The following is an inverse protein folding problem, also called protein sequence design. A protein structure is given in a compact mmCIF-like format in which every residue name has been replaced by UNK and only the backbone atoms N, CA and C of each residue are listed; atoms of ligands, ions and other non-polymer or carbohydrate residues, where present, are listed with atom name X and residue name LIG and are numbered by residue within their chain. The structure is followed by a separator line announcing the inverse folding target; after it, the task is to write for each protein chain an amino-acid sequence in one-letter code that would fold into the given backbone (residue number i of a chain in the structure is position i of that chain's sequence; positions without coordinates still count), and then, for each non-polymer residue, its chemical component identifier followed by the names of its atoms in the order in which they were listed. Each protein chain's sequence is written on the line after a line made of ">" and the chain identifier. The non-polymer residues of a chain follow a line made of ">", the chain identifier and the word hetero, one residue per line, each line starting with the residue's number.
data_IF_295030298894
#
_entry.id   IF_295030298894
#
_cell.length_a   1.000
_cell.length_b   1.000
_cell.length_c   1.000
_cell.angle_alpha   90.00
_cell.angle_beta   90.00
_cell.angle_gamma   90.00
#
_symmetry.space_group_name_H-M   'P 1'
#
loop_
_entity.id
_entity.type
_entity.pdbx_description
1 polymer ?
#
# COMPACT_ATOMS: atom_id res chain seq x y z
N UNK A 1 0.56 -31.87 -13.18
CA UNK A 1 1.85 -30.53 -13.45
C UNK A 1 1.52 -29.36 -13.86
N UNK A 2 1.32 -28.52 -13.09
CA UNK A 2 1.35 -27.01 -13.06
C UNK A 2 2.62 -26.40 -12.84
N UNK A 3 3.03 -25.19 -13.83
CA UNK A 3 4.02 -24.75 -14.10
C UNK A 3 4.36 -23.56 -12.76
N UNK A 4 5.49 -24.10 -11.88
CA UNK A 4 5.79 -23.42 -10.66
C UNK A 4 6.10 -22.05 -11.23
N UNK A 5 5.69 -21.22 -12.17
CA UNK A 5 6.25 -20.25 -12.86
C UNK A 5 5.49 -18.35 -12.13
N UNK A 6 4.44 -18.92 -11.26
CA UNK A 6 3.68 -17.75 -10.46
C UNK A 6 3.77 -17.12 -9.73
N UNK A 7 5.05 -17.96 -8.85
CA UNK A 7 6.06 -16.91 -7.84
C UNK A 7 7.34 -16.70 -8.29
N UNK A 8 7.18 -15.47 -8.45
CA UNK A 8 8.61 -14.89 -8.58
C UNK A 8 8.17 -14.29 -7.47
N UNK A 9 9.40 -14.05 -6.17
CA UNK A 9 9.73 -13.46 -5.65
C UNK A 9 10.64 -12.19 -5.67
N UNK A 10 10.33 -12.10 -6.79
CA UNK A 10 12.07 -11.25 -7.54
C UNK A 10 10.67 -9.88 -8.09
N UNK A 11 10.21 -8.84 -7.10
CA UNK A 11 10.53 -7.59 -7.20
C UNK A 11 10.56 -6.60 -5.90
N UNK A 12 11.40 -7.23 -4.88
CA UNK A 12 11.87 -6.27 -4.03
C UNK A 12 13.33 -6.00 -4.37
N UNK A 13 12.93 -4.54 -5.57
CA UNK A 13 14.07 -3.85 -6.06
C UNK A 13 13.74 -2.39 -5.42
N UNK A 14 15.45 -2.72 -4.95
CA UNK A 14 15.56 -1.06 -3.93
C UNK A 14 15.45 -0.29 -4.75
N UNK A 15 14.43 0.97 -4.67
CA UNK A 15 14.74 2.40 -5.35
C UNK A 15 16.26 3.12 -4.62
N UNK A 16 16.36 3.32 -5.94
CA UNK A 16 17.56 4.86 -6.01
C UNK A 16 17.39 5.54 -4.79
N UNK A 17 18.57 6.65 -4.71
CA UNK A 17 18.10 7.57 -3.77
C UNK A 17 16.81 8.78 -4.11
N UNK A 18 17.19 8.87 -5.32
CA UNK A 18 16.33 9.82 -6.19
C UNK A 18 15.26 9.41 -6.18
N UNK A 19 14.63 8.33 -6.59
CA UNK A 19 13.64 7.41 -7.02
C UNK A 19 12.90 7.60 -5.19
N UNK A 20 13.20 7.57 -4.35
CA UNK A 20 13.00 7.50 -2.59
C UNK A 20 12.77 8.78 -2.39
N UNK A 21 13.55 9.70 -2.43
CA UNK A 21 13.81 11.37 -2.66
C UNK A 21 12.21 12.01 -3.22
N UNK A 22 12.03 11.61 -4.44
CA UNK A 22 10.69 12.02 -5.03
C UNK A 22 9.44 10.99 -4.70
N UNK A 23 9.33 10.13 -4.27
CA UNK A 23 8.09 9.35 -3.70
C UNK A 23 8.13 9.86 -2.26
N UNK A 24 9.12 10.44 -1.25
CA UNK A 24 8.53 11.26 -0.09
C UNK A 24 8.39 12.54 -0.08
N UNK A 25 8.92 13.15 -1.05
CA UNK A 25 8.71 14.30 -1.53
C UNK A 25 6.47 14.70 -1.58
N UNK A 26 6.28 13.33 -2.52
CA UNK A 26 5.09 13.01 -3.27
C UNK A 26 3.82 12.55 -2.11
N UNK A 27 4.87 12.21 -1.27
CA UNK A 27 3.82 11.49 -0.12
C UNK A 27 3.49 12.49 1.04
N UNK A 28 4.61 13.47 1.25
CA UNK A 28 4.47 14.55 2.13
C UNK A 28 3.31 15.67 1.40
N UNK A 29 3.66 16.01 0.39
CA UNK A 29 2.36 16.65 -0.56
C UNK A 29 1.46 16.39 0.16
N UNK A 30 0.52 14.82 -0.08
CA UNK A 30 -0.54 14.47 0.08
C UNK A 30 -0.50 14.95 1.50
N UNK A 31 0.42 13.71 2.22
CA UNK A 31 -0.41 13.49 4.06
C UNK A 31 0.04 15.32 4.53
N UNK A 32 0.63 16.20 4.38
CA UNK A 32 0.06 17.57 4.60
C UNK A 32 -1.16 18.40 4.43
N UNK A 33 -1.56 17.86 3.65
CA UNK A 33 -3.14 18.16 3.42
C UNK A 33 -3.93 17.41 3.83
N UNK A 34 -3.62 16.11 5.10
CA UNK A 34 -4.35 15.27 5.52
C UNK A 34 -4.91 16.03 7.18
N UNK A 35 -5.70 15.99 7.59
CA UNK A 35 -6.29 16.00 9.13
C UNK A 35 -5.57 15.32 10.49
N UNK A 36 -4.71 15.87 10.90
CA UNK A 36 -4.47 14.85 12.58
C UNK A 36 -5.79 14.10 12.41
N UNK A 37 -6.90 13.97 12.46
CA UNK A 37 -8.34 12.75 12.51
C UNK A 37 -8.74 12.91 10.94
N UNK A 38 -8.49 11.60 10.62
CA UNK A 38 -8.94 11.41 9.61
C UNK A 38 -9.93 10.72 9.60
N UNK A 39 -11.12 11.00 8.82
CA UNK A 39 -12.55 10.17 8.53
C UNK A 39 -12.34 9.22 7.77
N UNK A 40 -12.41 8.02 7.93
CA UNK A 40 -12.61 6.86 6.98
C UNK A 40 -13.53 6.19 6.57
N UNK A 41 -14.17 5.56 5.56
CA UNK A 41 -15.17 5.39 5.05
C UNK A 41 -15.20 3.50 5.05
N UNK A 42 -16.54 2.93 5.50
CA UNK A 42 -16.48 1.65 5.61
C UNK A 42 -17.01 1.10 3.65
N UNK A 43 -16.34 0.00 3.52
CA UNK A 43 -15.74 -1.24 4.82
C UNK A 43 -13.90 -0.85 4.26
N UNK A 44 -13.51 -1.14 5.71
CA UNK A 44 -12.02 -1.14 5.63
C UNK A 44 -11.44 -2.30 6.48
N UNK A 45 -9.89 -2.34 6.03
CA UNK A 45 -9.18 -3.34 6.62
C UNK A 45 -7.94 -2.56 7.38
N UNK A 46 -8.19 -2.90 8.62
CA UNK A 46 -7.45 -1.90 9.72
C UNK A 46 -5.96 -3.05 10.23
N UNK A 47 -5.00 -2.25 9.83
CA UNK A 47 -3.53 -3.01 10.15
C UNK A 47 -2.73 -2.96 11.25
N UNK A 48 -2.23 -3.76 12.25
CA UNK A 48 -1.26 -2.73 13.06
C UNK A 48 -0.05 -2.89 12.58
N UNK A 49 1.33 -2.74 13.47
CA UNK A 49 2.61 -2.67 13.07
C UNK A 49 3.05 -3.39 12.21
N UNK A 50 3.47 -2.81 10.86
CA UNK A 50 4.19 -3.17 9.86
C UNK A 50 6.05 -3.72 10.00
N UNK A 51 6.21 -4.47 10.89
CA UNK A 51 7.60 -4.86 11.54
C UNK A 51 8.27 -5.14 10.52
N UNK A 52 9.05 -4.44 9.94
CA UNK A 52 10.71 -4.72 9.13
C UNK A 52 10.52 -6.07 8.06
N UNK A 53 9.28 -6.61 7.75
CA UNK A 53 8.88 -7.84 7.25
C UNK A 53 8.81 -7.27 5.84
N UNK A 54 9.23 -6.54 5.23
CA UNK A 54 8.48 -6.32 3.37
C UNK A 54 7.71 -7.51 3.00
N UNK A 55 7.60 -9.03 3.23
CA UNK A 55 7.40 -10.22 2.67
C UNK A 55 5.86 -10.24 3.56
N UNK A 56 5.87 -10.12 4.72
CA UNK A 56 4.50 -10.21 5.35
C UNK A 56 3.38 -8.99 4.87
N UNK A 57 3.79 -7.81 4.48
CA UNK A 57 3.20 -6.71 4.10
C UNK A 57 3.14 -7.45 2.47
N UNK A 58 3.81 -7.90 1.54
CA UNK A 58 3.05 -8.30 0.73
C UNK A 58 2.40 -9.44 0.73
N UNK A 59 2.42 -10.31 1.47
CA UNK A 59 1.18 -11.41 2.13
C UNK A 59 0.01 -10.72 2.42
N UNK A 60 0.29 -9.66 3.37
CA UNK A 60 -0.98 -8.31 3.40
C UNK A 60 -1.58 -8.24 2.52
N UNK A 61 -1.25 -7.42 1.81
CA UNK A 61 -1.77 -7.32 0.45
C UNK A 61 -2.63 -7.84 -0.83
N UNK A 62 -2.06 -9.46 -0.18
CA UNK A 62 -2.43 -10.92 -1.10
C UNK A 62 -3.83 -11.19 -0.33
N UNK A 63 -3.57 -11.70 0.91
CA UNK A 63 -5.41 -11.34 1.43
C UNK A 63 -6.05 -10.28 2.00
N UNK A 64 -5.44 -9.19 1.89
CA UNK A 64 -6.69 -7.97 2.45
C UNK A 64 -7.24 -8.02 0.59
N UNK A 65 -6.78 -8.49 -0.19
CA UNK A 65 -7.43 -7.74 -1.35
C UNK A 65 -6.26 -6.66 -2.01
N UNK A 66 -6.33 -6.35 -3.69
CA UNK A 66 -5.94 -5.30 -4.36
C UNK A 66 -7.22 -4.20 -3.72
N UNK A 67 -6.71 -2.44 -3.64
CA UNK A 67 -7.62 -1.95 -3.20
C UNK A 67 -8.39 -1.67 -4.77
N UNK A 68 -9.05 -1.87 -4.78
CA UNK A 68 -9.95 -1.90 -5.96
C UNK A 68 -11.48 -2.26 -5.64
N UNK A 69 -11.56 -0.97 -4.45
CA UNK A 69 -12.87 -0.28 -4.43
C UNK A 69 -12.71 0.77 -3.15
N UNK A 70 -12.32 1.42 -3.23
CA UNK A 70 -12.57 2.99 -2.84
C UNK A 70 -12.69 4.19 -3.16
N UNK A 71 -13.57 4.24 -4.34
CA UNK A 71 -14.00 5.37 -5.18
C UNK A 71 -15.67 5.16 -5.76
N UNK A 72 -16.24 5.67 -5.24
CA UNK A 72 -17.53 5.91 -5.71
C UNK A 72 -17.83 7.47 -4.45
N UNK A 73 -18.09 8.36 -5.14
CA UNK A 73 -18.56 9.96 -4.47
C UNK A 73 -19.79 9.38 -4.07
N UNK A 74 -19.32 10.23 -2.55
CA UNK A 74 -21.14 10.24 -2.10
C UNK A 74 -20.86 11.26 -1.80
N UNK A 75 -21.14 12.77 -2.14
CA UNK A 75 -22.36 13.44 -3.27
C UNK A 75 -23.45 12.29 -2.57
N UNK A 76 -23.88 12.68 -0.67
CA UNK A 76 -24.95 13.03 -0.47
C UNK A 76 -24.41 13.23 1.05
#
# INVERSE_FOLDING_TARGET
>A
HAPADLLAPSLCKQLNENQVCTLCEKAKEILSKESNVQEVRCPITVCRDVHSQFYDLMKFFRIGGKSETICSWATM
#
